data_IF_332299483943
#
_entry.id   IF_332299483943
#
_cell.length_a   1.000
_cell.length_b   1.000
_cell.length_c   1.000
_cell.angle_alpha   90.00
_cell.angle_beta   90.00
_cell.angle_gamma   90.00
#
_symmetry.space_group_name_H-M   'P 1'
#
loop_
_entity.id
_entity.type
_entity.pdbx_description
1 polymer ?
#
# COMPACT_ATOMS: atom_id res chain seq x y z
N UNK A 1 -22.25 -11.77 16.65
CA UNK A 1 -21.63 -11.64 15.73
C UNK A 1 -20.17 -11.80 15.85
N UNK A 2 -19.42 -13.09 14.86
CA UNK A 2 -18.06 -12.79 15.27
C UNK A 2 -18.12 -12.15 13.96
N UNK A 3 -16.74 -11.11 13.83
CA UNK A 3 -16.40 -10.79 12.34
C UNK A 3 -15.57 -11.70 11.82
N UNK A 4 -15.80 -12.08 10.48
CA UNK A 4 -15.13 -12.95 9.36
C UNK A 4 -13.95 -12.24 9.16
N UNK A 5 -13.06 -13.10 9.22
CA UNK A 5 -11.70 -12.95 9.49
C UNK A 5 -11.10 -11.72 8.09
N UNK A 6 -11.50 -12.19 6.59
CA UNK A 6 -11.53 -11.34 5.11
C UNK A 6 -12.23 -9.74 6.13
N UNK A 7 -12.80 -9.69 6.71
CA UNK A 7 -13.43 -8.16 6.67
C UNK A 7 -13.02 -7.89 7.79
N UNK A 8 -12.04 -8.59 8.63
CA UNK A 8 -11.21 -7.71 9.85
C UNK A 8 -9.79 -7.33 9.08
N UNK A 9 -9.08 -8.15 8.44
CA UNK A 9 -8.32 -7.64 7.62
C UNK A 9 -8.73 -6.47 6.44
N UNK A 10 -9.23 -6.52 5.91
CA UNK A 10 -9.84 -5.19 5.09
C UNK A 10 -9.88 -4.19 5.70
N UNK A 11 -10.80 -4.12 6.93
CA UNK A 11 -11.11 -2.72 7.50
C UNK A 11 -9.22 -2.23 8.38
N UNK A 12 -8.72 -3.25 8.71
CA UNK A 12 -7.54 -2.84 9.40
C UNK A 12 -6.80 -2.20 8.04
N UNK A 13 -6.48 -3.32 7.09
CA UNK A 13 -5.69 -3.20 5.84
C UNK A 13 -6.43 -0.88 5.40
N UNK A 14 -7.50 -1.32 5.47
CA UNK A 14 -7.86 0.09 4.81
C UNK A 14 -7.63 0.96 5.96
N UNK A 15 -7.71 0.92 7.28
CA UNK A 15 -7.52 1.97 8.49
C UNK A 15 -5.96 2.68 8.41
N UNK A 16 -4.85 0.83 8.31
CA UNK A 16 -3.32 1.55 8.37
C UNK A 16 -2.94 2.19 6.82
N UNK A 17 -3.31 2.32 5.83
CA UNK A 17 -3.35 2.56 4.38
C UNK A 17 -3.39 3.73 4.33
N UNK A 18 -3.93 4.57 5.23
CA UNK A 18 -4.12 6.22 5.63
C UNK A 18 -3.23 6.65 5.81
N UNK A 19 -2.46 5.76 6.82
CA UNK A 19 -1.00 6.18 8.09
C UNK A 19 -0.37 7.56 6.68
N UNK A 20 0.42 7.33 6.18
CA UNK A 20 1.18 8.13 5.08
C UNK A 20 0.31 9.20 4.85
N UNK A 21 -0.88 9.44 4.73
CA UNK A 21 -1.88 10.69 4.51
C UNK A 21 -1.25 11.55 5.65
N UNK A 22 -1.27 11.35 7.08
CA UNK A 22 -1.32 11.87 8.40
C UNK A 22 0.40 12.30 8.94
N UNK A 23 1.12 11.18 8.51
CA UNK A 23 2.77 11.19 8.64
C UNK A 23 3.53 12.05 7.92
N UNK A 24 3.07 12.17 6.44
CA UNK A 24 4.09 12.22 5.26
C UNK A 24 3.54 13.75 4.49
N UNK A 25 2.47 13.18 4.11
CA UNK A 25 1.36 13.93 3.52
C UNK A 25 1.52 13.36 1.94
N UNK A 26 0.60 13.51 1.64
CA UNK A 26 0.43 13.16 -0.18
C UNK A 26 0.79 14.86 -0.86
N UNK A 27 2.24 14.52 -2.00
CA UNK A 27 2.78 15.85 -2.10
C UNK A 27 2.16 15.92 -3.68
N UNK A 28 1.55 15.49 -4.49
CA UNK A 28 1.59 15.68 -6.01
C UNK A 28 2.65 16.12 -6.64
N UNK A 29 2.79 17.83 -5.83
CA UNK A 29 4.05 18.04 -6.77
C UNK A 29 4.91 17.59 -6.95
N UNK A 30 5.75 16.55 -6.29
CA UNK A 30 7.01 15.58 -6.50
C UNK A 30 7.18 15.11 -7.42
N UNK A 31 5.94 14.40 -7.80
CA UNK A 31 5.35 14.18 -9.21
C UNK A 31 5.22 14.71 -10.59
N UNK A 32 4.49 15.85 -10.53
CA UNK A 32 4.25 16.80 -11.34
C UNK A 32 5.58 17.27 -11.63
N UNK A 33 6.61 17.54 -10.97
CA UNK A 33 7.83 18.68 -11.55
C UNK A 33 8.77 17.33 -12.41
N UNK A 34 8.25 15.86 -12.12
CA UNK A 34 8.80 15.43 -12.86
C UNK A 34 8.04 14.97 -14.55
N UNK A 35 6.80 15.43 -14.86
CA UNK A 35 6.42 15.12 -15.54
C UNK A 35 5.32 14.15 -15.83
N UNK A 36 5.24 13.42 -14.03
CA UNK A 36 4.22 12.73 -13.71
C UNK A 36 2.98 12.91 -13.50
N UNK A 37 1.68 12.74 -13.66
CA UNK A 37 0.46 12.82 -13.27
C UNK A 37 0.17 12.92 -11.65
N UNK A 38 1.05 13.66 -10.80
CA UNK A 38 0.75 13.47 -9.30
C UNK A 38 -0.08 12.73 -8.47
N UNK A 39 -1.38 13.54 -9.07
CA UNK A 39 -2.58 13.48 -8.38
C UNK A 39 -3.13 11.71 -8.38
N UNK A 40 -2.80 11.01 -9.55
CA UNK A 40 -2.59 9.66 -10.09
C UNK A 40 -1.55 8.75 -8.77
N UNK A 41 -0.51 9.13 -9.31
CA UNK A 41 0.79 8.41 -8.27
C UNK A 41 0.25 8.61 -7.06
N UNK A 42 -0.19 9.75 -6.30
CA UNK A 42 -0.58 9.57 -4.79
C UNK A 42 -1.75 8.55 -4.85
N UNK A 43 -3.05 8.42 -5.72
CA UNK A 43 -4.06 7.34 -5.66
C UNK A 43 -3.73 5.95 -5.28
N UNK A 44 -2.40 5.72 -6.54
CA UNK A 44 -1.84 4.26 -6.63
C UNK A 44 -1.80 3.84 -5.57
N UNK A 45 -0.40 4.74 -4.67
CA UNK A 45 0.14 4.62 -3.33
C UNK A 45 -0.78 4.36 -2.59
N UNK A 46 -2.18 4.94 -2.21
CA UNK A 46 -3.19 4.90 -0.97
C UNK A 46 -4.05 3.70 -1.55
N UNK A 47 -4.13 3.45 -2.97
CA UNK A 47 -5.39 2.50 -3.08
C UNK A 47 -4.27 0.93 -3.24
N UNK A 48 -3.21 0.93 -3.21
CA UNK A 48 -1.97 -0.41 -3.45
C UNK A 48 -2.19 -0.40 -1.20
N UNK A 49 -1.98 0.51 -0.88
CA UNK A 49 -1.31 0.16 1.05
C UNK A 49 -3.55 -0.26 1.27
N UNK A 50 -4.28 0.05 0.58
CA UNK A 50 -5.63 0.10 1.94
C UNK A 50 -5.90 -1.58 0.80
N UNK A 51 -5.57 -2.04 -0.55
CA UNK A 51 -5.73 -3.22 -0.45
C UNK A 51 -4.85 -4.30 -0.30
N UNK A 52 -3.96 -4.08 0.58
CA UNK A 52 -3.04 -5.37 1.58
C UNK A 52 -3.92 -5.93 2.11
N UNK A 53 -4.90 -5.35 3.14
CA UNK A 53 -5.65 -6.09 3.86
C UNK A 53 -6.95 -6.98 3.38
N UNK A 54 -7.00 -6.39 2.18
CA UNK A 54 -8.13 -7.36 1.20
C UNK A 54 -7.60 -8.60 1.26
N UNK A 55 -6.42 -8.30 0.81
CA UNK A 55 -5.13 -9.61 -0.07
C UNK A 55 -5.07 -10.50 0.59
N UNK A 56 -4.92 -9.82 1.61
CA UNK A 56 -4.40 -11.11 3.28
C UNK A 56 -5.76 -11.71 3.57
N UNK A 57 -7.01 -10.83 3.73
CA UNK A 57 -8.01 -11.63 3.93
C UNK A 57 -8.62 -12.58 3.12
N UNK A 58 -8.21 -12.68 1.78
CA UNK A 58 -8.33 -13.53 1.06
C UNK A 58 -8.19 -14.80 0.38
N UNK A 59 -6.63 -14.62 0.45
CA UNK A 59 -5.61 -15.34 0.66
C UNK A 59 -5.13 -16.59 1.95
N UNK A 60 -5.09 -17.65 1.29
CA UNK A 60 -5.22 -18.70 2.23
C UNK A 60 -3.85 -19.22 1.93
N UNK A 61 -2.69 -19.67 3.08
CA UNK A 61 -1.92 -20.20 3.00
C UNK A 61 -1.24 -21.47 4.12
N UNK A 62 -0.61 -22.41 3.69
CA UNK A 62 -0.41 -23.29 5.08
C UNK A 62 -0.03 -22.41 6.36
N UNK A 63 -0.38 -23.10 7.80
CA UNK A 63 0.02 -22.37 9.06
C UNK A 63 0.97 -22.08 9.01
N UNK A 64 1.84 -23.09 8.58
CA UNK A 64 3.75 -22.72 8.96
C UNK A 64 4.25 -21.51 8.45
N UNK A 65 3.79 -21.22 7.68
CA UNK A 65 4.14 -20.27 6.66
C UNK A 65 3.54 -18.66 6.64
N UNK A 66 4.43 -18.50 7.92
CA UNK A 66 4.18 -16.78 8.12
C UNK A 66 4.38 -15.22 7.43
N UNK A 67 4.52 -16.07 6.34
CA UNK A 67 5.70 -15.14 4.94
C UNK A 67 3.55 -14.06 4.33
N UNK A 68 2.65 -14.71 4.34
CA UNK A 68 1.32 -14.15 3.81
C UNK A 68 1.09 -12.81 4.29
N UNK A 69 1.56 -12.39 5.00
CA UNK A 69 1.46 -10.59 5.03
C UNK A 69 2.10 -9.96 4.65
N UNK A 70 3.61 -10.34 4.58
CA UNK A 70 4.76 -9.92 3.57
C UNK A 70 4.25 -9.57 2.73
N UNK A 71 4.03 -11.09 1.93
CA UNK A 71 4.17 -11.46 0.41
C UNK A 71 2.71 -10.55 -0.33
N UNK A 72 1.26 -10.63 0.29
CA UNK A 72 0.50 -9.75 0.28
C UNK A 72 0.96 -7.81 -0.15
N UNK A 73 1.63 -8.09 0.94
CA UNK A 73 2.14 -6.19 1.30
C UNK A 73 3.18 -6.08 0.14
N UNK A 74 3.99 -6.96 -0.64
CA UNK A 74 5.02 -6.90 -1.30
C UNK A 74 4.46 -6.83 -3.32
N UNK A 75 3.27 -7.85 -3.30
CA UNK A 75 2.39 -7.35 -4.20
C UNK A 75 1.62 -5.81 -4.57
N UNK A 76 1.22 -5.90 -3.61
CA UNK A 76 0.85 -4.72 -3.53
C UNK A 76 1.25 -3.80 -3.90
N UNK A 77 2.56 -3.41 -3.11
CA UNK A 77 3.23 -2.28 -2.87
C UNK A 77 4.85 -2.26 -3.83
N UNK A 78 4.96 -3.57 -4.54
CA UNK A 78 5.90 -3.46 -5.85
C UNK A 78 5.67 -2.39 -6.70
N UNK A 79 4.42 -2.34 -7.19
CA UNK A 79 4.60 -1.16 -8.43
C UNK A 79 4.51 0.14 -8.02
N UNK A 80 4.30 0.76 -6.85
CA UNK A 80 4.51 1.97 -6.35
C UNK A 80 5.80 1.81 -5.75
N UNK A 81 6.94 1.00 -5.36
CA UNK A 81 8.14 1.21 -5.13
C UNK A 81 9.05 1.01 -6.01
N UNK A 82 8.43 0.54 -7.08
CA UNK A 82 9.43 0.97 -9.02
C UNK A 82 9.21 2.36 -8.84
N UNK A 83 7.80 3.00 -9.39
CA UNK A 83 7.79 4.50 -9.15
C UNK A 83 8.85 5.16 -7.89
N UNK A 84 9.00 4.60 -6.68
CA UNK A 84 9.16 5.94 -6.04
C UNK A 84 10.93 5.30 -6.03
N UNK A 85 11.42 4.32 -6.94
CA UNK A 85 12.80 3.78 -7.11
C UNK A 85 13.36 5.03 -7.96
N UNK A 86 12.53 5.15 -9.00
CA UNK A 86 12.69 5.66 -10.10
C UNK A 86 12.72 7.15 -9.93
N UNK A 87 12.12 7.71 -8.76
CA UNK A 87 11.46 9.69 -8.52
C UNK A 87 13.25 9.93 -7.74
N UNK A 88 13.27 11.09 -8.57
CA UNK A 88 14.69 11.30 -7.69
C UNK A 88 14.26 12.06 -6.02
N UNK A 89 14.55 12.13 -4.72
CA UNK A 89 14.61 12.83 -3.64
C UNK A 89 13.29 11.95 -2.90
N UNK A 90 12.55 10.73 -3.29
CA UNK A 90 11.88 10.09 -2.67
C UNK A 90 12.56 8.92 -1.97
N UNK A 91 13.71 8.57 -1.71
CA UNK A 91 14.62 7.65 -1.07
C UNK A 91 15.13 8.27 0.08
N UNK A 92 15.85 7.30 0.79
CA UNK A 92 16.60 7.57 1.59
C UNK A 92 17.66 8.32 1.08
N UNK A 93 18.24 9.54 1.88
CA UNK A 93 19.47 10.09 0.82
C UNK A 93 19.99 10.12 2.63
#
# INVERSE_FOLDING_TARGET
MAISYTLFCTLLGFGLGWIPRFLHGPIPYKFNVLGIRGDIAVWAFYSARCLVGFLVGITSWPERWFLRGPLCGFLMLFPPTVIVLATPGCGGT
#
